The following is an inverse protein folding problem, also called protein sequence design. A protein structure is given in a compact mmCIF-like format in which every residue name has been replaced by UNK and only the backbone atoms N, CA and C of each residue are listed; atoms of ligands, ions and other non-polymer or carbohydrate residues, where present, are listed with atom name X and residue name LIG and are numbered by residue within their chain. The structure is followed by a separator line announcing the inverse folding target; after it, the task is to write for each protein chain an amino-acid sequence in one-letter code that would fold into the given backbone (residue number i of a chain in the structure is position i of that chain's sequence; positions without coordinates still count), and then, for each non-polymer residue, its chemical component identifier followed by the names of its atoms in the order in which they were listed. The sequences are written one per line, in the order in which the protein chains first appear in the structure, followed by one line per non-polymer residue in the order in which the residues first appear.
data_IF_475432240776
#
_entry.id   IF_475432240776
#
_cell.length_a   1.000
_cell.length_b   1.000
_cell.length_c   1.000
_cell.angle_alpha   90.00
_cell.angle_beta   90.00
_cell.angle_gamma   90.00
#
_symmetry.space_group_name_H-M   'P 1'
#
loop_
_entity.id
_entity.type
_entity.pdbx_description
1 polymer ?
#
# COMPACT_ATOMS: atom_id res chain seq x y z
N UNK A 1 -4.64 -2.43 8.78
CA UNK A 1 -5.50 -3.35 9.45
C UNK A 1 -6.18 -3.50 8.50
N UNK A 2 -6.26 -3.07 7.59
CA UNK A 2 -6.81 -4.18 6.64
C UNK A 2 -6.14 -5.16 5.78
N UNK A 3 -4.86 -4.73 5.68
CA UNK A 3 -4.31 -5.86 5.30
C UNK A 3 -3.77 -7.47 6.19
N UNK A 4 -4.22 -7.21 7.75
CA UNK A 4 -3.69 -8.04 8.47
C UNK A 4 -3.53 -9.53 8.45
N UNK A 5 -4.62 -9.58 8.03
CA UNK A 5 -4.64 -11.24 7.71
C UNK A 5 -4.26 -11.62 6.54
N UNK A 6 -3.50 -11.11 5.86
CA UNK A 6 -3.18 -11.16 4.30
C UNK A 6 -1.20 -11.95 4.62
N UNK A 7 -1.26 -12.27 3.50
CA UNK A 7 0.33 -12.84 3.68
C UNK A 7 0.92 -11.53 2.78
N UNK A 8 2.50 -11.34 2.47
CA UNK A 8 3.07 -10.19 1.87
C UNK A 8 2.60 -10.47 0.51
N UNK A 9 2.13 -9.27 -0.04
CA UNK A 9 1.65 -9.01 -1.46
C UNK A 9 2.54 -9.65 -2.71
N UNK A 10 3.95 -9.58 -2.65
CA UNK A 10 4.64 -9.59 -3.65
C UNK A 10 4.78 -11.18 -3.57
N UNK A 11 5.68 -11.87 -2.49
CA UNK A 11 6.22 -13.60 -2.19
C UNK A 11 4.88 -14.08 -2.14
N UNK A 12 3.61 -13.59 -1.13
CA UNK A 12 2.76 -14.70 -0.57
C UNK A 12 2.73 -15.48 0.60
N UNK A 13 3.76 -14.79 1.16
CA UNK A 13 4.02 -15.65 2.68
C UNK A 13 4.09 -15.42 3.42
N UNK A 14 3.48 -15.82 4.55
CA UNK A 14 3.41 -15.44 6.09
C UNK A 14 4.73 -15.37 6.61
N UNK A 15 4.99 -14.24 6.94
CA UNK A 15 5.92 -13.59 7.88
C UNK A 15 6.35 -13.78 9.52
N UNK A 16 6.79 -14.52 10.48
CA UNK A 16 7.25 -13.96 11.64
C UNK A 16 7.99 -12.41 11.79
N UNK A 17 8.73 -12.43 11.14
CA UNK A 17 9.12 -10.77 10.88
C UNK A 17 8.29 -9.47 10.58
N UNK A 18 8.79 -8.47 10.11
CA UNK A 18 8.41 -7.45 10.38
C UNK A 18 8.02 -7.47 8.41
N UNK A 19 6.41 -6.61 8.75
CA UNK A 19 5.83 -6.14 7.98
C UNK A 19 6.08 -4.67 7.39
N UNK A 20 5.79 -4.20 6.24
CA UNK A 20 5.60 -2.85 5.90
C UNK A 20 4.49 -2.56 5.28
N UNK A 21 4.01 -1.08 4.82
CA UNK A 21 3.23 -0.73 4.16
C UNK A 21 4.05 -0.54 2.77
N UNK A 22 3.54 -1.52 1.69
CA UNK A 22 4.69 -1.33 0.05
C UNK A 22 3.53 -0.44 -0.17
N UNK A 23 4.41 0.24 -1.31
CA UNK A 23 3.94 0.80 -2.43
C UNK A 23 4.37 0.41 -3.78
N UNK A 24 3.30 0.15 -4.53
CA UNK A 24 3.53 -0.43 -5.97
C UNK A 24 4.26 0.18 -6.71
N UNK A 25 3.81 1.38 -6.65
CA UNK A 25 4.22 2.94 -7.37
C UNK A 25 4.54 3.69 -6.13
N UNK A 26 6.54 3.65 -6.12
CA UNK A 26 7.23 4.41 -5.21
C UNK A 26 6.57 6.02 -5.46
N UNK A 27 6.83 6.74 -3.94
CA UNK A 27 6.38 7.05 -3.66
C UNK A 27 7.19 8.62 -4.86
N UNK A 28 8.49 8.55 -4.75
CA UNK A 28 9.67 9.37 -5.36
C UNK A 28 9.01 9.52 -6.94
N UNK A 29 8.58 8.15 -7.69
CA UNK A 29 7.96 8.20 -8.72
C UNK A 29 6.61 8.67 -9.05
N UNK A 30 6.15 8.24 -8.47
CA UNK A 30 4.51 8.59 -8.14
C UNK A 30 4.09 9.64 -7.06
N UNK A 31 4.39 10.76 -6.25
CA UNK A 31 3.69 11.64 -5.28
C UNK A 31 2.46 11.38 -5.47
N UNK A 32 1.74 11.35 -5.68
CA UNK A 32 0.34 11.73 -6.11
C UNK A 32 -0.36 10.85 -5.53
N UNK A 33 0.11 9.71 -5.56
CA UNK A 33 0.11 8.07 -5.42
C UNK A 33 0.02 7.42 -3.94
N UNK A 34 0.85 8.55 -3.49
CA UNK A 34 1.57 8.27 -1.93
C UNK A 34 0.46 7.41 -0.92
N UNK A 35 -0.99 8.20 -0.90
CA UNK A 35 -1.77 7.86 -0.08
C UNK A 35 -3.20 6.87 -0.90
N UNK A 36 -2.94 6.76 -1.81
CA UNK A 36 -4.02 6.14 -2.53
C UNK A 36 -3.92 4.50 -1.97
N UNK A 37 -5.20 3.55 -1.54
CA UNK A 37 -4.85 2.84 -1.12
C UNK A 37 -4.84 1.88 -1.87
N UNK A 38 -5.04 1.80 -2.86
CA UNK A 38 -5.11 0.71 -4.08
C UNK A 38 -3.96 0.60 -4.55
N UNK A 39 -2.66 1.51 -3.81
CA UNK A 39 -1.22 1.65 -3.86
C UNK A 39 -0.39 1.16 -3.22
N UNK A 40 -1.38 0.64 -2.25
CA UNK A 40 -0.43 0.52 -0.70
C UNK A 40 -1.18 -1.08 -0.40
N UNK A 41 -0.36 -1.94 -0.12
CA UNK A 41 -0.76 -3.44 0.50
C UNK A 41 0.30 -3.91 1.70
N UNK A 42 -0.05 -4.58 2.65
CA UNK A 42 1.40 -5.11 3.48
C UNK A 42 2.07 -5.76 2.52
N UNK A 43 3.84 -5.99 2.52
CA UNK A 43 4.48 -6.67 2.41
C UNK A 43 5.45 -6.74 3.38
N UNK A 44 6.34 -8.00 3.01
CA UNK A 44 7.20 -8.48 4.02
C UNK A 44 8.50 -7.43 3.86
N UNK A 45 9.68 -7.35 4.87
CA UNK A 45 10.76 -6.54 5.11
C UNK A 45 11.22 -6.82 3.64
N UNK A 46 11.88 -8.27 3.68
CA UNK A 46 12.69 -8.77 2.88
C UNK A 46 12.17 -7.92 1.18
N UNK A 47 10.93 -8.40 1.17
CA UNK A 47 10.23 -7.76 -0.47
C UNK A 47 10.49 -6.19 -0.30
N UNK A 48 10.32 -5.30 0.46
CA UNK A 48 10.14 -4.22 0.39
C UNK A 48 11.54 -3.53 0.34
N UNK A 49 12.43 -4.19 1.08
CA UNK A 49 13.79 -3.18 1.21
C UNK A 49 14.85 -3.75 0.62
N UNK A 50 14.78 -5.53 0.52
CA UNK A 50 15.51 -6.01 -0.57
C UNK A 50 15.67 -6.42 -1.33
N UNK A 51 14.51 -5.99 -2.10
CA UNK A 51 14.17 -6.92 -3.78
C UNK A 51 13.40 -5.65 -4.38
N UNK A 52 13.68 -4.64 -3.68
CA UNK A 52 13.54 -3.18 -4.26
C UNK A 52 11.78 -3.20 -4.42
N UNK A 53 10.98 -3.88 -3.51
CA UNK A 53 9.61 -3.64 -3.63
C UNK A 53 9.40 -4.93 -4.32
N UNK A 54 10.00 -6.05 -5.10
CA UNK A 54 10.41 -6.80 -5.62
C UNK A 54 8.72 -6.82 -6.31
N UNK A 55 8.70 -6.26 -7.53
CA UNK A 55 7.79 -5.04 -8.35
C UNK A 55 7.18 -6.19 -9.27
N UNK A 56 7.75 -6.95 -9.54
CA UNK A 56 6.73 -8.37 -10.50
C UNK A 56 5.96 -8.91 -9.96
N UNK A 57 6.15 -9.65 -8.64
CA UNK A 57 5.38 -10.34 -8.05
C UNK A 57 4.04 -9.36 -7.81
N UNK A 58 4.38 -8.32 -7.03
CA UNK A 58 3.75 -7.61 -6.87
C UNK A 58 2.91 -7.40 -7.73
N UNK A 59 2.52 -7.10 -9.21
CA UNK A 59 1.88 -6.39 -10.36
C UNK A 59 1.15 -7.81 -10.10
N UNK A 60 1.36 -8.64 -10.28
CA UNK A 60 0.75 -10.29 -10.90
C UNK A 60 -0.26 -10.37 -9.72
N UNK A 61 0.27 -10.29 -8.20
CA UNK A 61 -0.55 -10.33 -6.85
C UNK A 61 -2.25 -9.18 -7.46
N UNK A 62 -1.70 -8.13 -7.48
CA UNK A 62 -2.42 -6.99 -7.36
C UNK A 62 -2.90 -6.82 -8.76
N UNK A 63 -3.09 -7.53 -9.82
CA UNK A 63 -4.31 -7.77 -10.50
C UNK A 63 -4.88 -8.66 -10.20
N UNK A 64 -4.28 -9.55 -9.32
CA UNK A 64 -5.10 -10.99 -9.17
C UNK A 64 -6.54 -9.92 -7.98
N UNK A 65 -6.00 -9.14 -7.06
CA UNK A 65 -6.40 -8.53 -5.99
C UNK A 65 -7.80 -7.58 -6.12
N UNK A 66 -7.21 -6.62 -6.95
CA UNK A 66 -8.03 -5.08 -7.43
C UNK A 66 -8.21 -5.65 -9.06
N UNK A 67 -8.02 -6.38 -9.56
CA UNK A 67 -8.46 -6.56 -11.09
C UNK A 67 -7.39 -5.60 -12.15
N UNK A 68 -7.19 -5.87 -13.68
CA UNK A 68 -6.39 -5.36 -14.14
C UNK A 68 -6.55 -4.28 -15.02
N UNK A 69 -7.74 -3.65 -14.81
CA UNK A 69 -8.62 -1.98 -14.98
C UNK A 69 -8.09 -1.39 -14.11
N UNK A 70 -7.58 -1.62 -12.47
CA UNK A 70 -7.41 -0.99 -11.58
C UNK A 70 -5.94 -0.78 -11.68
N UNK A 71 -5.23 -1.79 -11.98
CA UNK A 71 -3.94 -1.61 -12.11
C UNK A 71 -4.20 -1.10 -13.18
N UNK A 72 -4.26 -0.83 -14.09
CA UNK A 72 -4.33 0.10 -15.63
C UNK A 72 -4.12 1.74 -15.18
N UNK A 73 -5.01 1.82 -14.14
CA UNK A 73 -5.61 3.26 -13.56
C UNK A 73 -4.51 3.53 -12.82
N UNK A 74 -4.21 2.82 -11.96
CA UNK A 74 -2.62 3.15 -11.11
C UNK A 74 -1.49 3.35 -12.21
N UNK A 75 -1.47 2.82 -12.95
CA UNK A 75 0.01 2.96 -14.12
C UNK A 75 -0.50 3.90 -14.70
N UNK A 76 -1.99 4.54 -14.88
CA UNK A 76 -2.06 5.68 -15.78
C UNK A 76 -1.36 6.80 -15.68
N UNK A 77 -2.02 7.96 -16.04
CA UNK A 77 -1.28 9.32 -15.88
C UNK A 77 -2.47 9.76 -14.61
N UNK A 78 -1.98 10.16 -13.99
CA UNK A 78 -2.23 11.10 -12.35
C UNK A 78 -2.33 12.86 -12.36
N UNK A 79 -3.17 13.59 -11.76
CA UNK A 79 -2.98 14.76 -11.75
C UNK A 79 -2.07 15.30 -11.20
N UNK A 80 -0.80 15.89 -10.82
CA UNK A 80 0.18 16.20 -9.92
C UNK A 80 -0.21 16.63 -8.62
N UNK A 81 0.14 16.18 -7.63
CA UNK A 81 -0.72 16.39 -5.78
C UNK A 81 1.05 16.42 -4.93
N UNK A 82 0.61 17.46 -4.23
CA UNK A 82 2.21 17.69 -3.53
C UNK A 82 1.27 18.13 -2.26
N UNK A 83 1.62 17.15 -1.03
CA UNK A 83 1.46 17.34 -0.13
C UNK A 83 2.18 18.18 1.39
N UNK A 84 1.16 19.53 1.51
CA UNK A 84 2.08 20.17 2.39
C UNK A 84 1.97 19.47 3.88
N UNK A 85 2.67 19.82 4.91
CA UNK A 85 2.50 19.44 6.51
C UNK A 85 1.27 19.26 7.13
N UNK A 86 -0.07 20.64 6.63
CA UNK A 86 -1.58 20.35 7.31
C UNK A 86 -1.99 19.36 6.41
N UNK A 87 -1.66 19.08 5.07
CA UNK A 87 -2.57 17.79 4.64
C UNK A 87 -2.31 16.66 5.42
N UNK A 88 -0.85 16.42 5.62
CA UNK A 88 -0.26 15.32 6.09
C UNK A 88 -0.61 15.12 7.50
N UNK A 89 -0.82 16.27 8.33
CA UNK A 89 -1.48 15.74 9.25
C UNK A 89 -3.19 15.32 9.59
N UNK A 90 -3.79 15.99 8.51
CA UNK A 90 -5.21 15.56 8.03
C UNK A 90 -5.15 14.23 7.59
N UNK A 91 -4.21 13.71 6.95
CA UNK A 91 -4.00 12.41 6.46
C UNK A 91 -3.71 11.28 7.41
N UNK A 92 -3.04 11.85 8.31
CA UNK A 92 -2.79 11.23 9.55
C UNK A 92 -3.85 10.98 10.76
N UNK A 93 -4.56 11.84 10.89
CA UNK A 93 -6.08 11.58 11.63
C UNK A 93 -7.19 11.00 10.75
N UNK A 94 -6.59 11.22 9.98
CA UNK A 94 -8.17 10.54 9.13
C UNK A 94 -7.56 8.32 8.92
N UNK A 95 -6.07 7.82 8.94
CA UNK A 95 -5.93 7.13 9.13
C UNK A 95 -5.98 6.64 10.51
N UNK A 96 -5.63 7.48 11.54
CA UNK A 96 -5.42 6.98 12.73
C UNK A 96 -7.04 6.65 13.39
N UNK A 97 -8.05 7.44 12.99
CA UNK A 97 -9.51 7.04 13.11
C UNK A 97 -9.41 5.74 12.59
N UNK A 98 -9.43 5.63 11.46
CA UNK A 98 -10.23 4.73 10.40
C UNK A 98 -9.71 3.29 11.33
N UNK A 99 -8.15 3.17 12.20
CA UNK A 99 -7.67 2.20 12.71
C UNK A 99 -8.08 1.77 13.93
N UNK A 100 -8.71 2.78 14.50
CA UNK A 100 -9.50 2.86 15.77
C UNK A 100 -10.65 2.54 15.54
N UNK A 101 -11.34 2.56 14.59
CA UNK A 101 -12.98 1.69 14.37
C UNK A 101 -12.78 0.55 13.53
N UNK A 102 -11.56 0.00 13.01
CA UNK A 102 -11.20 -1.19 12.93
C UNK A 102 -10.87 -2.24 14.07
N UNK A 103 -10.20 -1.15 15.20
CA UNK A 103 -10.17 -2.40 16.08
C UNK A 103 -11.16 -2.65 16.84
N UNK A 104 -12.16 -1.60 17.39
CA UNK A 104 -13.30 -1.97 17.83
C UNK A 104 -14.40 -2.89 17.21
N UNK A 105 -14.39 -2.80 15.96
CA UNK A 105 -14.96 -3.57 15.12
C UNK A 105 -14.61 -5.04 15.39
N UNK A 106 -13.08 -5.54 15.30
CA UNK A 106 -12.90 -6.90 15.67
C UNK A 106 -12.72 -6.99 17.05
N UNK A 107 -12.88 -6.05 17.64
CA UNK A 107 -13.41 -6.75 19.92
C UNK A 107 -14.93 -7.00 19.51
#
# INVERSE_FOLDING_TARGET
LRDDADPCISCGRYHAGQYHAGHYLSVGARPELRFEPLNVHKQCAPCNSHLSGNIVLYRVALRKRIGEALVDWLEGPHPAKHYDIDDLKAIKAEYTAKARELKKAMQ
#
